data_IF_367039185407
#
_entry.id   IF_367039185407
#
_cell.length_a   1.000
_cell.length_b   1.000
_cell.length_c   1.000
_cell.angle_alpha   90.00
_cell.angle_beta   90.00
_cell.angle_gamma   90.00
#
_symmetry.space_group_name_H-M   'P 1'
#
loop_
_entity.id
_entity.type
_entity.pdbx_description
1 polymer ?
#
# COMPACT_ATOMS: atom_id res chain seq x y z
N UNK A 1 21.18 19.93 -9.81
CA UNK A 1 20.73 19.08 -10.81
C UNK A 1 20.36 17.51 -10.57
N UNK A 2 18.96 17.55 -10.24
CA UNK A 2 18.74 16.37 -10.40
C UNK A 2 19.26 14.79 -10.80
N UNK A 3 19.76 15.02 -11.81
CA UNK A 3 20.30 13.78 -12.45
C UNK A 3 21.68 13.80 -12.01
N UNK A 4 22.17 14.14 -11.18
CA UNK A 4 23.49 13.94 -10.75
C UNK A 4 23.56 13.91 -9.29
N UNK A 5 23.33 12.38 -9.26
CA UNK A 5 23.49 11.29 -8.02
C UNK A 5 24.51 11.36 -6.84
N UNK A 6 25.44 11.52 -7.40
CA UNK A 6 26.57 12.30 -6.02
C UNK A 6 25.97 13.33 -5.35
N UNK A 7 25.41 14.58 -6.39
CA UNK A 7 25.40 15.75 -5.34
C UNK A 7 23.61 15.60 -4.93
N UNK A 8 22.33 15.04 -5.20
CA UNK A 8 21.66 14.31 -4.73
C UNK A 8 21.99 13.61 -3.25
N UNK A 9 23.47 13.00 -3.19
CA UNK A 9 23.45 11.78 -2.14
C UNK A 9 24.11 12.80 -0.96
N UNK A 10 24.87 13.99 -1.66
CA UNK A 10 25.57 15.13 -0.99
C UNK A 10 24.53 15.87 0.21
N UNK A 11 23.29 16.25 -0.40
CA UNK A 11 21.98 16.77 -0.30
C UNK A 11 21.75 16.29 1.00
N UNK A 12 21.30 14.96 0.79
CA UNK A 12 20.73 14.32 1.68
C UNK A 12 21.30 13.65 2.78
N UNK A 13 22.45 14.06 2.84
CA UNK A 13 23.59 14.06 4.55
C UNK A 13 23.27 15.32 4.98
N UNK A 14 23.51 16.26 4.18
CA UNK A 14 23.58 17.91 4.82
C UNK A 14 22.12 18.17 4.86
N UNK A 15 20.76 18.47 4.20
CA UNK A 15 19.52 18.27 4.32
C UNK A 15 18.93 17.68 5.22
N UNK A 16 17.34 18.29 6.01
CA UNK A 16 16.67 17.92 6.42
C UNK A 16 15.95 17.23 5.24
N UNK A 17 15.79 16.56 4.62
CA UNK A 17 14.93 15.49 3.86
C UNK A 17 13.06 15.56 3.52
N UNK A 18 12.81 15.53 4.88
CA UNK A 18 11.42 15.64 5.27
C UNK A 18 10.83 16.68 4.94
N UNK A 19 11.58 17.66 4.82
CA UNK A 19 11.08 19.43 4.77
C UNK A 19 11.58 19.91 2.69
N UNK A 20 12.30 18.62 2.05
CA UNK A 20 12.80 18.79 0.59
C UNK A 20 12.00 18.32 -0.38
N UNK A 21 11.41 18.95 -1.62
CA UNK A 21 10.30 18.05 -2.61
C UNK A 21 11.30 18.14 -3.79
N UNK A 22 11.55 17.31 -4.19
CA UNK A 22 12.27 17.15 -5.85
C UNK A 22 10.92 17.21 -6.94
N UNK A 23 11.27 18.25 -7.44
CA UNK A 23 10.64 18.10 -8.48
C UNK A 23 10.68 18.44 -9.80
N UNK A 24 10.52 17.06 -10.67
CA UNK A 24 10.87 16.78 -11.98
C UNK A 24 10.58 17.57 -12.82
N UNK A 25 11.18 18.04 -13.36
CA UNK A 25 10.04 18.47 -15.23
C UNK A 25 10.06 17.31 -16.00
N UNK A 26 9.59 17.88 -17.37
CA UNK A 26 9.13 16.68 -17.85
C UNK A 26 10.12 15.78 -18.84
N UNK A 27 11.06 16.52 -19.27
CA UNK A 27 12.14 16.08 -19.87
C UNK A 27 12.82 15.59 -18.92
N UNK A 28 12.70 15.11 -17.98
CA UNK A 28 13.65 14.24 -16.49
C UNK A 28 13.34 12.92 -17.13
N UNK A 29 14.40 12.27 -17.54
CA UNK A 29 14.54 10.50 -17.51
C UNK A 29 14.43 10.10 -16.32
N UNK A 30 13.43 9.78 -16.34
CA UNK A 30 13.31 8.74 -14.88
C UNK A 30 13.00 6.97 -15.55
N UNK A 31 13.90 6.54 -16.68
CA UNK A 31 14.27 5.76 -17.64
C UNK A 31 15.38 4.88 -17.31
N UNK A 32 15.79 5.89 -15.98
CA UNK A 32 16.83 5.80 -15.56
C UNK A 32 16.81 4.48 -14.51
N UNK A 33 16.94 2.73 -14.99
CA UNK A 33 16.77 1.58 -14.11
C UNK A 33 17.11 1.73 -12.57
N UNK A 34 16.22 1.90 -11.73
CA UNK A 34 16.19 2.00 -10.40
C UNK A 34 16.46 3.79 -9.88
N UNK A 35 16.49 4.97 -10.59
CA UNK A 35 16.19 5.81 -10.02
C UNK A 35 15.37 6.15 -8.94
N UNK A 36 14.16 5.73 -8.53
CA UNK A 36 13.30 6.19 -7.56
C UNK A 36 13.66 5.20 -6.43
N UNK A 37 14.28 4.15 -6.67
CA UNK A 37 15.05 2.96 -5.78
C UNK A 37 16.21 4.44 -5.01
N UNK A 38 16.58 4.50 -5.61
CA UNK A 38 18.13 5.28 -5.42
C UNK A 38 17.63 6.70 -4.52
N UNK A 39 16.95 6.92 -5.01
CA UNK A 39 15.96 8.43 -3.81
C UNK A 39 15.44 8.11 -2.96
N UNK A 40 14.92 6.83 -2.64
CA UNK A 40 14.23 6.11 -1.43
C UNK A 40 15.41 6.10 -0.13
N UNK A 41 16.71 4.85 -1.02
CA UNK A 41 17.44 4.92 -0.30
C UNK A 41 18.14 6.14 0.48
N UNK A 42 18.19 7.04 -0.22
CA UNK A 42 18.75 8.02 0.51
C UNK A 42 18.28 8.90 1.24
N UNK A 43 16.75 8.40 1.62
CA UNK A 43 15.88 8.89 2.18
C UNK A 43 15.15 10.05 1.86
N UNK A 44 14.97 10.12 0.50
CA UNK A 44 14.37 11.05 -0.17
C UNK A 44 12.84 10.68 -0.65
N UNK A 45 11.67 10.98 0.19
CA UNK A 45 10.56 10.36 -0.02
C UNK A 45 9.35 11.39 -0.40
N UNK A 46 10.35 12.28 -0.69
CA UNK A 46 9.11 13.73 -1.42
C UNK A 46 9.33 14.10 -2.91
N UNK A 47 8.95 13.17 -3.29
CA UNK A 47 8.89 14.15 -5.38
C UNK A 47 7.82 13.82 -5.94
N UNK A 48 7.87 14.88 -7.38
CA UNK A 48 6.94 14.36 -7.78
C UNK A 48 6.77 15.06 -9.01
N UNK A 49 6.46 14.84 -10.61
CA UNK A 49 6.37 15.80 -12.04
C UNK A 49 5.08 16.77 -11.82
N UNK A 50 4.44 16.31 -11.08
CA UNK A 50 3.37 18.01 -10.93
C UNK A 50 3.17 19.04 -10.08
N UNK A 51 2.84 19.84 -10.47
CA UNK A 51 2.52 21.11 -9.41
C UNK A 51 1.59 20.75 -8.49
N UNK A 52 0.27 20.32 -8.46
CA UNK A 52 -0.79 19.52 -7.73
C UNK A 52 -0.26 19.26 -7.16
N UNK A 53 1.13 17.70 -7.44
CA UNK A 53 1.72 16.86 -6.35
C UNK A 53 2.50 17.48 -4.90
N UNK A 54 3.47 18.87 -5.87
CA UNK A 54 4.17 19.46 -4.64
C UNK A 54 3.34 20.23 -3.87
N UNK A 55 1.96 20.75 -4.12
CA UNK A 55 0.74 21.11 -2.87
C UNK A 55 -0.05 20.34 -2.11
N UNK A 56 -0.10 18.80 -2.83
CA UNK A 56 -0.24 17.86 -1.97
C UNK A 56 0.72 17.30 -0.84
N UNK A 57 2.09 17.49 -1.61
CA UNK A 57 3.65 17.31 -0.48
C UNK A 57 3.27 18.02 0.62
N UNK A 58 3.37 19.12 -0.02
CA UNK A 58 3.67 20.69 1.30
C UNK A 58 2.55 20.01 2.08
N UNK A 59 1.49 19.76 2.02
CA UNK A 59 0.45 19.42 2.83
C UNK A 59 0.32 17.95 3.75
N UNK A 60 1.01 17.25 3.46
CA UNK A 60 0.92 15.62 3.05
C UNK A 60 1.96 15.03 2.79
N UNK A 61 3.55 15.20 3.79
CA UNK A 61 5.12 14.70 3.31
C UNK A 61 4.74 13.46 3.10
N UNK A 62 5.30 12.20 2.45
CA UNK A 62 5.12 11.25 2.21
C UNK A 62 6.44 10.34 3.23
N UNK A 63 6.18 9.74 3.70
CA UNK A 63 6.87 8.66 4.38
C UNK A 63 7.55 7.51 4.09
N UNK A 64 8.30 7.06 4.64
CA UNK A 64 8.98 6.05 4.04
C UNK A 64 7.87 4.56 3.21
N UNK A 65 7.30 4.00 4.28
CA UNK A 65 6.09 3.42 3.85
C UNK A 65 5.25 3.88 2.12
N UNK A 66 5.02 5.46 2.21
CA UNK A 66 4.04 5.61 1.15
C UNK A 66 5.22 5.72 -0.19
N UNK A 67 6.53 5.78 -0.20
CA UNK A 67 7.59 5.15 -1.18
C UNK A 67 8.15 3.78 -1.64
N UNK A 68 8.36 3.02 -0.36
CA UNK A 68 8.52 1.71 0.03
C UNK A 68 8.69 0.64 -1.36
N UNK A 69 7.55 0.68 -2.20
CA UNK A 69 7.70 0.11 -3.21
C UNK A 69 8.43 0.63 -4.75
N UNK A 70 8.52 1.81 -4.43
CA UNK A 70 9.74 1.65 -5.47
C UNK A 70 11.11 1.25 -5.38
N UNK A 71 11.41 0.63 -3.99
CA UNK A 71 12.14 -0.19 -3.34
C UNK A 71 12.72 -1.07 -4.87
N UNK A 72 13.79 -1.05 -5.44
CA UNK A 72 14.10 -2.76 -6.10
C UNK A 72 15.15 -2.92 -5.46
N UNK A 73 15.08 -4.10 -4.91
CA UNK A 73 16.75 -4.54 -3.99
C UNK A 73 17.58 -5.28 -5.06
N UNK A 74 18.12 -4.20 -5.84
CA UNK A 74 19.47 -4.51 -6.29
C UNK A 74 20.68 -5.04 -5.40
N UNK A 75 21.53 -5.69 -5.65
CA UNK A 75 23.14 -5.45 -4.84
C UNK A 75 24.02 -4.59 -4.65
N UNK A 76 23.35 -3.30 -5.51
CA UNK A 76 24.08 -2.48 -5.16
C UNK A 76 23.33 -1.26 -4.09
N UNK A 77 21.95 -1.64 -3.78
CA UNK A 77 21.26 -1.39 -2.89
C UNK A 77 21.67 -1.35 -1.51
N UNK A 78 21.79 -3.00 -1.64
CA UNK A 78 22.13 -3.54 -0.52
C UNK A 78 23.89 -2.81 0.13
N UNK A 79 24.91 -2.13 -0.20
CA UNK A 79 25.86 -1.91 0.01
C UNK A 79 25.48 -0.16 0.94
N UNK A 80 24.87 0.04 -0.24
CA UNK A 80 24.47 1.68 1.02
C UNK A 80 23.43 1.48 1.88
N UNK A 81 22.46 0.17 2.50
CA UNK A 81 22.06 0.20 3.83
C UNK A 81 22.64 -0.47 4.60
N UNK A 82 24.30 -1.12 4.25
CA UNK A 82 25.07 -1.51 4.92
C UNK A 82 26.07 -0.27 6.01
N UNK A 83 26.41 1.06 4.83
CA UNK A 83 26.80 1.70 5.49
C UNK A 83 25.67 2.75 6.38
N UNK A 84 25.31 2.81 6.72
CA UNK A 84 23.90 3.53 7.45
C UNK A 84 23.51 3.19 9.11
N UNK A 85 24.19 1.29 9.08
CA UNK A 85 24.06 0.58 10.46
C UNK A 85 25.01 -0.04 11.06
N UNK A 86 26.70 0.57 10.82
CA UNK A 86 27.63 0.40 11.99
C UNK A 86 27.53 0.98 12.93
N UNK A 87 26.56 1.05 13.67
CA UNK A 87 26.82 1.19 15.34
C UNK A 87 25.95 0.23 16.02
N UNK A 88 26.45 -1.02 15.98
CA UNK A 88 25.99 -1.77 17.60
C UNK A 88 27.06 -3.23 16.84
N UNK A 89 27.70 -3.89 18.01
CA UNK A 89 28.60 -4.45 18.45
C UNK A 89 28.32 -5.85 18.02
N UNK A 90 29.49 -6.62 17.51
CA UNK A 90 30.04 -8.02 17.46
C UNK A 90 28.86 -9.32 18.35
N UNK A 91 28.45 -10.14 18.04
CA UNK A 91 29.24 -11.58 18.13
C UNK A 91 28.47 -12.15 17.40
N UNK A 92 29.39 -13.08 16.56
CA UNK A 92 29.74 -14.70 16.09
C UNK A 92 28.77 -15.94 15.33
N UNK A 93 29.22 -16.01 14.66
CA UNK A 93 29.03 -17.68 13.97
C UNK A 93 28.10 -18.04 13.59
N UNK A 94 27.97 -18.26 12.04
CA UNK A 94 27.21 -19.56 12.05
C UNK A 94 26.25 -19.17 10.64
N UNK A 95 26.46 -20.05 9.92
CA UNK A 95 25.90 -20.36 8.19
C UNK A 95 25.07 -19.31 7.53
N UNK A 96 25.65 -19.34 6.67
CA UNK A 96 25.11 -18.67 5.06
C UNK A 96 23.88 -19.07 4.77
N UNK A 97 22.53 -18.55 5.63
CA UNK A 97 21.37 -18.75 4.93
C UNK A 97 21.06 -17.65 4.29
N UNK A 98 20.38 -17.36 3.19
CA UNK A 98 20.20 -16.44 2.44
C UNK A 98 19.30 -15.84 2.95
N UNK A 99 18.79 -14.61 3.29
CA UNK A 99 17.93 -14.22 4.21
C UNK A 99 16.74 -13.99 2.87
N UNK A 100 15.77 -15.07 3.23
CA UNK A 100 14.17 -14.72 2.44
C UNK A 100 13.74 -13.85 3.04
N UNK A 101 14.03 -12.88 1.28
CA UNK A 101 13.08 -11.59 1.55
C UNK A 101 11.53 -11.99 1.37
N UNK A 102 10.62 -12.15 3.00
CA UNK A 102 9.43 -12.49 2.96
C UNK A 102 8.89 -11.29 2.12
N UNK A 103 8.57 -11.53 0.67
CA UNK A 103 7.32 -10.42 0.32
C UNK A 103 6.18 -10.59 0.90
N UNK A 104 5.63 -9.34 1.30
CA UNK A 104 4.86 -8.81 2.38
C UNK A 104 3.67 -8.61 1.38
N UNK A 105 2.86 -9.89 1.16
CA UNK A 105 1.50 -9.53 1.10
C UNK A 105 0.77 -8.67 1.07
N UNK A 106 0.42 -7.38 0.33
CA UNK A 106 -0.48 -6.04 0.70
C UNK A 106 -2.14 -6.72 0.76
N UNK A 107 -2.49 -6.35 1.69
CA UNK A 107 -3.95 -7.11 2.52
C UNK A 107 -4.79 -5.49 2.30
N UNK A 108 -5.21 -5.37 1.42
CA UNK A 108 -6.85 -4.10 1.17
C UNK A 108 -8.26 -4.66 1.22
N UNK A 109 -8.98 -4.22 2.48
CA UNK A 109 -10.16 -4.53 2.70
C UNK A 109 -10.97 -3.41 2.24
N UNK A 110 -12.52 -3.47 1.51
CA UNK A 110 -13.00 -2.84 1.00
C UNK A 110 -14.44 -3.21 1.65
N UNK A 111 -14.91 -2.62 2.42
CA UNK A 111 -15.90 -2.26 3.38
C UNK A 111 -17.36 -1.27 3.11
N UNK A 112 -18.50 -1.70 3.20
CA UNK A 112 -19.41 -1.17 2.72
C UNK A 112 -19.68 -0.49 4.39
N UNK A 113 -20.03 0.83 4.26
CA UNK A 113 -20.36 2.10 5.59
C UNK A 113 -21.85 1.83 5.39
N UNK A 114 -22.57 2.01 4.17
CA UNK A 114 -23.69 2.64 3.86
C UNK A 114 -24.32 1.15 3.08
N UNK A 115 -25.23 0.82 3.42
CA UNK A 115 -25.95 -0.74 3.16
C UNK A 115 -25.72 -0.56 1.02
N UNK A 116 -25.34 -1.84 0.91
CA UNK A 116 -25.10 -1.95 -0.01
C UNK A 116 -24.34 -0.68 -1.44
N UNK A 117 -23.26 0.18 -0.77
CA UNK A 117 -22.70 1.04 -1.35
C UNK A 117 -21.69 0.96 -2.56
N UNK A 118 -21.46 -0.81 -2.86
CA UNK A 118 -20.42 -1.14 -4.14
C UNK A 118 -19.42 -2.03 -3.65
N UNK A 119 -19.28 -2.75 -2.35
CA UNK A 119 -17.79 -3.43 -2.43
C UNK A 119 -17.55 -4.01 -3.18
N UNK A 120 -18.10 -5.18 -3.20
CA UNK A 120 -17.99 -6.11 -4.34
C UNK A 120 -17.97 -5.96 -5.54
N UNK A 121 -18.62 -4.94 -6.25
CA UNK A 121 -18.03 -4.48 -7.90
C UNK A 121 -16.51 -3.67 -7.66
N UNK A 122 -16.21 -2.78 -6.46
CA UNK A 122 -15.48 -2.22 -6.54
C UNK A 122 -13.85 -3.12 -6.91
N UNK A 123 -14.14 -4.15 -5.31
CA UNK A 123 -13.18 -5.61 -5.33
C UNK A 123 -12.93 -5.69 -6.82
N UNK A 124 -14.04 -6.27 -7.55
CA UNK A 124 -13.57 -6.94 -9.07
C UNK A 124 -13.07 -5.98 -9.95
N UNK A 125 -13.52 -4.40 -9.82
CA UNK A 125 -12.79 -3.46 -10.77
C UNK A 125 -11.63 -3.65 -9.99
N UNK A 126 -11.07 -2.98 -9.02
CA UNK A 126 -9.59 -3.15 -9.00
C UNK A 126 -9.24 -4.61 -9.19
N UNK A 127 -9.58 -5.73 -8.85
CA UNK A 127 -8.81 -6.75 -9.38
C UNK A 127 -9.09 -7.09 -10.79
N UNK A 128 -9.25 -6.45 -11.92
CA UNK A 128 -9.19 -6.07 -13.23
C UNK A 128 -7.99 -4.92 -13.03
N UNK A 129 -8.14 -4.39 -12.69
CA UNK A 129 -7.10 -3.22 -12.87
C UNK A 129 -6.00 -3.79 -12.25
N UNK A 130 -5.35 -4.41 -10.88
CA UNK A 130 -4.13 -4.33 -10.71
C UNK A 130 -3.62 -5.81 -11.50
N UNK A 131 -4.93 -6.83 -11.81
CA UNK A 131 -3.59 -7.97 -12.21
C UNK A 131 -2.80 -7.64 -13.61
N UNK A 132 -3.34 -6.65 -14.00
CA UNK A 132 -2.41 -6.08 -15.14
C UNK A 132 -0.69 -6.35 -14.99
N UNK A 133 -0.55 -5.90 -13.87
CA UNK A 133 0.86 -5.63 -13.10
C UNK A 133 1.45 -6.45 -11.72
N UNK A 134 0.18 -7.31 -11.10
CA UNK A 134 0.55 -7.37 -10.27
C UNK A 134 -0.07 -9.08 -10.04
N UNK A 135 0.49 -9.84 -9.26
CA UNK A 135 -0.06 -11.35 -9.07
C UNK A 135 -0.96 -11.04 -7.41
N UNK A 136 -2.08 -10.74 -8.20
CA UNK A 136 -3.69 -10.41 -7.22
C UNK A 136 -4.51 -11.72 -7.34
N UNK A 137 -5.24 -11.81 -5.99
CA UNK A 137 -6.33 -12.18 -5.73
C UNK A 137 -7.79 -11.74 -4.59
N UNK A 138 -9.28 -12.14 -4.93
CA UNK A 138 -9.71 -11.38 -4.15
C UNK A 138 -10.59 -12.08 -3.55
N UNK A 139 -10.80 -12.13 -2.41
CA UNK A 139 -11.37 -13.09 -1.53
C UNK A 139 -12.92 -12.39 -0.93
N UNK A 140 -13.96 -12.87 -0.50
CA UNK A 140 -15.46 -11.97 0.07
C UNK A 140 -15.54 -13.08 1.37
N UNK A 141 -16.19 -12.79 2.11
CA UNK A 141 -16.06 -13.54 3.88
C UNK A 141 -17.63 -13.10 3.80
N UNK A 142 -18.07 -14.60 3.99
CA UNK A 142 -19.53 -14.84 4.27
C UNK A 142 -20.99 -14.38 3.50
N UNK A 143 -19.95 -14.49 2.14
CA UNK A 143 -21.19 -14.41 0.96
C UNK A 143 -20.76 -15.55 -0.36
N UNK A 144 -21.34 -15.47 -1.10
CA UNK A 144 -20.88 -16.28 -2.44
C UNK A 144 -21.67 -15.40 -3.88
N UNK A 145 -21.07 -14.24 -3.30
CA UNK A 145 -21.66 -13.36 -4.43
C UNK A 145 -20.16 -12.92 -5.87
N UNK A 146 -19.38 -13.35 -5.26
CA UNK A 146 -17.90 -13.99 -6.23
C UNK A 146 -18.21 -14.89 -7.58
N UNK A 147 -18.38 -15.60 -7.21
CA UNK A 147 -19.14 -16.80 -8.10
C UNK A 147 -20.27 -16.33 -9.18
N UNK A 148 -20.86 -14.83 -9.62
CA UNK A 148 -21.47 -14.51 -10.19
C UNK A 148 -20.25 -13.70 -11.30
N UNK A 149 -19.13 -13.70 -11.39
CA UNK A 149 -18.16 -12.91 -12.09
C UNK A 149 -16.99 -14.03 -12.62
N UNK A 150 -17.27 -15.23 -11.90
CA UNK A 150 -16.86 -16.27 -12.97
C UNK A 150 -14.86 -16.09 -13.18
N UNK A 151 -14.21 -15.54 -12.22
CA UNK A 151 -13.19 -15.16 -12.47
C UNK A 151 -12.08 -15.98 -11.53
N UNK A 152 -11.02 -16.10 -12.24
CA UNK A 152 -10.46 -17.70 -11.22
C UNK A 152 -9.87 -17.25 -10.25
N UNK A 153 -9.33 -15.93 -9.67
CA UNK A 153 -8.85 -15.48 -9.12
C UNK A 153 -9.13 -14.77 -7.70
N UNK A 154 -10.48 -14.97 -8.13
CA UNK A 154 -11.81 -14.75 -6.89
C UNK A 154 -12.63 -15.99 -5.88
N UNK A 155 -12.36 -15.87 -4.93
CA UNK A 155 -12.54 -16.32 -3.61
C UNK A 155 -13.72 -16.57 -2.79
N UNK A 156 -14.82 -17.28 -2.70
CA UNK A 156 -15.94 -16.75 -1.53
C UNK A 156 -15.32 -17.81 -0.14
N UNK A 157 -15.19 -17.62 0.49
CA UNK A 157 -14.74 -18.25 1.84
C UNK A 157 -15.94 -17.86 3.42
N UNK A 158 -15.78 -19.03 4.45
CA UNK A 158 -16.83 -18.83 5.32
C UNK A 158 -15.68 -18.32 6.28
N UNK A 159 -16.40 -17.13 7.20
CA UNK A 159 -15.34 -16.66 7.96
C UNK A 159 -14.25 -17.55 8.61
N UNK A 160 -14.47 -18.15 9.43
CA UNK A 160 -13.48 -19.97 10.18
C UNK A 160 -12.33 -19.82 8.74
N UNK A 161 -12.24 -20.18 7.52
CA UNK A 161 -11.51 -20.73 6.67
C UNK A 161 -10.88 -19.35 6.25
N UNK A 162 -10.99 -18.33 6.54
CA UNK A 162 -10.18 -16.83 5.80
C UNK A 162 -8.70 -16.98 6.09
N UNK A 163 -8.35 -17.34 7.53
CA UNK A 163 -6.91 -17.14 7.85
C UNK A 163 -6.15 -18.52 7.27
N UNK A 164 -6.67 -19.48 6.52
CA UNK A 164 -5.72 -20.20 5.81
C UNK A 164 -5.99 -20.28 4.54
N UNK A 165 -6.65 -19.57 4.05
CA UNK A 165 -6.95 -18.73 2.47
C UNK A 165 -6.12 -17.98 2.48
N UNK A 166 -5.66 -16.65 3.14
CA UNK A 166 -4.76 -15.90 3.39
C UNK A 166 -3.63 -16.31 3.06
N UNK A 167 -3.36 -17.44 4.16
CA UNK A 167 -2.05 -18.10 4.09
C UNK A 167 -1.58 -18.83 2.93
N UNK A 168 -2.81 -19.54 2.23
CA UNK A 168 -2.74 -20.33 0.91
C UNK A 168 -2.47 -18.91 -0.24
N UNK A 169 -2.65 -18.00 -0.31
CA UNK A 169 -2.35 -16.77 -0.84
C UNK A 169 -1.28 -15.91 -0.68
N UNK A 170 -0.47 -16.10 0.23
CA UNK A 170 0.50 -15.44 0.32
C UNK A 170 2.01 -15.19 -0.48
N UNK A 171 1.87 -15.98 -1.94
CA UNK A 171 2.49 -15.89 -2.62
C UNK A 171 2.66 -14.81 -3.39
N UNK A 172 1.14 -14.02 -3.01
CA UNK A 172 0.80 -12.79 -4.13
C UNK A 172 0.81 -11.66 -3.61
N UNK A 173 1.17 -10.44 -4.31
CA UNK A 173 1.96 -9.34 -4.33
C UNK A 173 0.14 -8.43 -3.31
N UNK A 174 -1.00 -8.74 -3.82
CA UNK A 174 -2.36 -8.07 -3.63
C UNK A 174 -3.51 -9.04 -2.59
N UNK A 175 -3.66 -8.97 -1.51
CA UNK A 175 -5.13 -9.32 -1.88
C UNK A 175 -6.00 -8.90 -1.48
N UNK A 176 -7.35 -8.46 -2.45
CA UNK A 176 -8.61 -7.79 -1.60
C UNK A 176 -9.35 -8.53 -1.26
N UNK A 177 -9.82 -7.58 0.02
CA UNK A 177 -10.71 -8.51 0.84
C UNK A 177 -12.18 -7.57 0.70
N UNK A 178 -13.30 -8.03 0.46
CA UNK A 178 -14.53 -7.89 0.58
C UNK A 178 -15.52 -8.12 2.36
N UNK A 179 -14.67 -7.40 3.04
CA UNK A 179 -14.66 -7.65 4.80
C UNK A 179 -16.10 -7.79 5.01
N UNK A 180 -17.30 -7.44 4.19
CA UNK A 180 -18.82 -7.32 5.09
C UNK A 180 -18.67 -6.69 6.07
N UNK A 181 -19.41 -7.32 7.14
CA UNK A 181 -19.42 -6.76 8.54
C UNK A 181 -18.38 -7.99 9.08
N UNK A 182 -17.69 -8.59 8.99
CA UNK A 182 -16.70 -9.48 9.78
C UNK A 182 -15.49 -8.91 10.28
N UNK A 183 -15.31 -8.93 11.95
CA UNK A 183 -14.54 -8.13 12.12
C UNK A 183 -13.11 -8.53 11.98
N UNK A 184 -12.99 -9.88 12.16
CA UNK A 184 -11.52 -10.73 11.87
C UNK A 184 -10.94 -10.43 10.34
N UNK A 185 -11.94 -10.30 9.48
CA UNK A 185 -11.32 -9.79 8.04
C UNK A 185 -10.71 -8.61 7.91
N UNK A 186 -11.53 -7.53 9.03
CA UNK A 186 -10.92 -6.25 9.06
C UNK A 186 -9.61 -5.94 10.00
N UNK A 187 -9.74 -6.67 10.64
CA UNK A 187 -8.39 -7.21 11.38
C UNK A 187 -7.10 -7.61 10.98
N UNK A 188 -7.40 -8.31 9.75
CA UNK A 188 -6.62 -9.22 8.81
C UNK A 188 -6.03 -8.29 7.73
N UNK A 189 -6.80 -7.03 7.57
CA UNK A 189 -6.03 -6.31 6.33
C UNK A 189 -5.13 -5.05 6.90
N UNK A 190 -4.07 -5.03 5.75
CA UNK A 190 -3.13 -3.95 6.06
C UNK A 190 -3.64 -2.48 6.39
N UNK A 191 -4.90 -2.18 5.19
CA UNK A 191 -5.27 -1.15 5.14
C UNK A 191 -7.25 -1.46 4.47
N UNK A 192 -7.74 -0.36 4.75
CA UNK A 192 -8.95 -0.63 4.58
C UNK A 192 -10.20 0.28 3.35
N UNK A 193 -10.60 0.43 2.93
CA UNK A 193 -11.12 1.44 2.23
C UNK A 193 -12.79 1.38 2.58
N UNK A 194 -13.45 2.42 2.99
CA UNK A 194 -14.57 2.18 3.55
C UNK A 194 -15.96 3.12 2.32
N UNK A 195 -16.99 2.56 2.31
CA UNK A 195 -17.59 2.75 0.79
C UNK A 195 -18.70 3.60 1.74
N UNK A 196 -19.08 4.49 0.98
CA UNK A 196 -20.38 5.00 1.95
C UNK A 196 -21.08 5.95 0.48
N UNK A 197 -22.67 6.02 0.58
CA UNK A 197 -22.72 5.74 -0.95
C UNK A 197 -23.83 7.66 -0.37
N UNK A 198 -23.66 8.56 -0.90
CA UNK A 198 -24.18 10.08 -0.71
C UNK A 198 -25.54 9.70 -0.19
N UNK A 199 -26.38 9.00 -0.58
CA UNK A 199 -27.80 9.17 -0.69
C UNK A 199 -28.05 9.71 0.68
N UNK A 200 -28.87 10.79 0.87
CA UNK A 200 -29.37 11.43 2.29
C UNK A 200 -30.19 10.44 3.32
N UNK A 201 -31.12 9.80 2.70
CA UNK A 201 -31.83 8.48 3.43
C UNK A 201 -31.22 7.44 3.70
N UNK A 202 -29.72 7.22 3.22
CA UNK A 202 -29.16 6.08 3.46
C UNK A 202 -28.38 6.31 4.77
N UNK A 203 -27.57 8.11 4.95
CA UNK A 203 -26.80 8.95 5.82
C UNK A 203 -27.41 9.04 6.95
N UNK A 204 -28.64 9.53 6.48
CA UNK A 204 -29.55 9.69 7.89
C UNK A 204 -30.39 8.31 8.84
N UNK A 205 -30.58 7.27 7.82
CA UNK A 205 -30.45 6.16 9.01
C UNK A 205 -29.02 5.42 8.98
N UNK A 206 -27.45 5.71 8.86
CA UNK A 206 -27.07 5.41 9.29
C UNK A 206 -26.35 6.30 10.47
N UNK A 207 -26.91 7.86 10.74
CA UNK A 207 -26.26 8.34 11.69
C UNK A 207 -27.56 8.19 12.74
N UNK A 208 -28.60 7.74 12.78
CA UNK A 208 -29.58 6.80 13.79
C UNK A 208 -29.17 5.95 14.36
N UNK A 209 -28.14 4.99 13.78
CA UNK A 209 -27.79 3.68 14.18
C UNK A 209 -26.78 4.01 14.85
N UNK A 210 -25.67 4.77 14.46
CA UNK A 210 -24.56 5.28 15.19
C UNK A 210 -24.74 6.88 14.90
N UNK A 211 -24.79 7.79 16.08
CA UNK A 211 -24.92 8.87 15.78
C UNK A 211 -23.05 9.52 15.61
N UNK A 212 -22.29 8.49 16.25
CA UNK A 212 -21.19 9.05 16.16
C UNK A 212 -19.91 8.34 14.70
N UNK A 213 -20.87 7.45 14.32
CA UNK A 213 -20.26 7.14 12.89
C UNK A 213 -19.16 7.92 12.16
N UNK A 214 -20.13 9.36 11.76
CA UNK A 214 -18.65 10.38 10.89
C UNK A 214 -17.41 10.23 11.69
N UNK A 215 -17.34 10.37 13.12
CA UNK A 215 -16.18 10.71 14.03
C UNK A 215 -15.27 9.75 13.85
N UNK A 216 -15.99 8.37 14.10
CA UNK A 216 -15.15 6.93 13.81
C UNK A 216 -14.54 7.34 11.98
N UNK A 217 -15.16 7.72 11.56
CA UNK A 217 -14.47 7.13 9.95
C UNK A 217 -13.55 9.08 9.45
N UNK A 218 -13.70 9.83 10.51
CA UNK A 218 -12.42 10.85 10.39
C UNK A 218 -11.36 11.13 9.69
N UNK A 219 -10.38 9.77 10.19
CA UNK A 219 -9.08 9.02 10.03
C UNK A 219 -8.80 8.20 9.53
N UNK A 220 -10.40 7.75 8.67
CA UNK A 220 -10.46 6.17 7.78
C UNK A 220 -10.40 6.73 6.35
N UNK A 221 -9.78 6.34 5.76
CA UNK A 221 -9.80 6.25 4.14
C UNK A 221 -11.54 5.71 3.64
N UNK A 222 -11.95 6.78 3.38
CA UNK A 222 -13.53 6.22 2.71
C UNK A 222 -13.42 7.59 1.10
#
# INVERSE_FOLDING_TARGET
DYKDISKLQQLSVELDMSKVILFFDDTADTSIPNFYSMLVAMGIYNFTKSLDGVQYLLNTPNTYKDVAHYLVITPQTQAAMQASNNNVAMSQTGTLSQPIVTKQTKILGVKNITKNSGATTLVYMMLRQLEKNYKVAAIEVGRREFSFFRHRNMYSVDKDELKDKISNLSDHDVLLLDVNDDKKAIESCTDVIYLIEPSIIKLNRLTMVDPKIILKLKNKKV
#
